data_IF_322280839732
#
_entry.id   IF_322280839732
#
_cell.length_a   1.000
_cell.length_b   1.000
_cell.length_c   1.000
_cell.angle_alpha   90.00
_cell.angle_beta   90.00
_cell.angle_gamma   90.00
#
_symmetry.space_group_name_H-M   'P 1'
#
loop_
_entity.id
_entity.type
_entity.pdbx_description
1 polymer ?
#
# COMPACT_ATOMS: atom_id res chain seq x y z
N UNK A 1 11.62 41.15 15.33
CA UNK A 1 12.28 40.59 15.91
C UNK A 1 11.84 38.81 16.37
N UNK A 2 11.46 38.19 15.60
CA UNK A 2 11.65 38.04 14.51
C UNK A 2 10.31 36.53 14.39
N UNK A 3 9.39 37.01 13.34
CA UNK A 3 8.25 35.82 12.94
C UNK A 3 9.17 34.82 12.02
N UNK A 4 9.20 33.11 12.62
CA UNK A 4 9.75 32.36 12.29
C UNK A 4 8.36 32.02 11.90
N UNK A 5 8.63 32.46 10.59
CA UNK A 5 6.65 31.47 9.44
C UNK A 5 7.38 29.82 9.26
N UNK A 6 6.55 29.00 10.54
CA UNK A 6 6.83 27.76 9.78
C UNK A 6 5.85 27.56 8.34
N UNK A 7 6.94 27.53 7.51
CA UNK A 7 6.23 26.62 6.16
C UNK A 7 5.71 25.59 6.08
N UNK A 8 4.78 25.41 6.55
CA UNK A 8 3.92 24.63 6.57
C UNK A 8 3.87 24.33 5.23
N UNK A 9 3.39 23.90 3.98
CA UNK A 9 3.59 23.73 2.64
C UNK A 9 1.91 23.16 3.14
N UNK A 10 0.40 23.83 2.66
CA UNK A 10 -0.59 23.58 2.58
C UNK A 10 -0.63 22.06 1.77
N UNK A 11 -0.76 21.04 2.59
CA UNK A 11 -0.72 19.78 2.37
C UNK A 11 -1.50 20.12 1.22
N UNK A 12 -1.67 19.96 -0.08
CA UNK A 12 -3.34 19.32 -0.76
C UNK A 12 -3.45 17.95 -0.47
N UNK A 13 -4.91 18.01 -0.21
CA UNK A 13 -5.78 16.38 0.10
C UNK A 13 -5.86 16.40 -1.45
N UNK A 14 -5.19 14.97 -1.69
CA UNK A 14 -5.68 14.25 -2.60
C UNK A 14 -7.23 13.40 -2.56
N UNK A 15 -8.29 14.33 -2.98
CA UNK A 15 -9.40 13.72 -2.85
C UNK A 15 -9.50 12.47 -3.72
N UNK A 16 -9.01 12.03 -4.68
CA UNK A 16 -9.04 10.65 -5.34
C UNK A 16 -8.09 9.23 -4.45
N UNK A 17 -7.28 9.88 -4.01
CA UNK A 17 -6.63 9.22 -2.95
C UNK A 17 -7.31 8.70 -2.00
N UNK A 18 -8.07 9.91 -1.33
CA UNK A 18 -8.93 9.49 0.23
C UNK A 18 -10.11 8.85 -0.23
N UNK A 19 -10.72 9.02 -1.36
CA UNK A 19 -11.93 8.41 -2.08
C UNK A 19 -11.47 6.77 -2.21
N UNK A 20 -10.63 6.42 -2.86
CA UNK A 20 -9.54 4.95 -3.03
C UNK A 20 -10.03 4.39 -1.59
N UNK A 21 -9.17 4.98 -0.86
CA UNK A 21 -8.42 4.78 1.01
C UNK A 21 -10.01 3.83 1.42
N UNK A 22 -10.99 5.00 1.50
CA UNK A 22 -12.58 4.89 2.26
C UNK A 22 -13.25 3.73 1.17
N UNK A 23 -13.21 3.62 -0.28
CA UNK A 23 -13.79 2.29 -0.78
C UNK A 23 -13.37 0.98 -0.68
N UNK A 24 -11.82 1.32 -0.59
CA UNK A 24 -11.23 -0.29 -0.11
C UNK A 24 -11.39 -0.86 1.21
N UNK A 25 -11.22 0.34 1.87
CA UNK A 25 -11.44 -0.24 3.40
C UNK A 25 -13.14 -0.91 3.44
N UNK A 26 -13.80 -0.11 2.89
CA UNK A 26 -15.10 -0.42 3.02
C UNK A 26 -15.29 -2.24 2.19
N UNK A 27 -14.56 -2.45 1.68
CA UNK A 27 -14.01 -3.24 0.37
C UNK A 27 -13.72 -4.24 1.55
N UNK A 28 -12.68 -4.34 1.72
CA UNK A 28 -11.66 -5.25 3.11
C UNK A 28 -12.98 -5.75 3.86
N UNK A 29 -13.95 -5.04 4.75
CA UNK A 29 -14.74 -5.41 5.45
C UNK A 29 -16.03 -6.06 5.46
N UNK A 30 -16.86 -5.48 3.95
CA UNK A 30 -18.12 -6.11 3.47
C UNK A 30 -17.95 -6.96 2.26
N UNK A 31 -16.90 -7.55 1.71
CA UNK A 31 -16.78 -8.38 0.05
C UNK A 31 -16.79 -9.39 1.29
N UNK A 32 -17.54 -10.24 0.15
CA UNK A 32 -18.07 -11.86 0.84
C UNK A 32 -17.88 -12.54 -0.77
N UNK A 33 -17.37 -13.91 -0.22
CA UNK A 33 -17.10 -14.43 -1.73
C UNK A 33 -18.49 -15.18 -2.00
N UNK A 34 -18.36 -16.14 -3.41
CA UNK A 34 -19.81 -16.85 -3.59
C UNK A 34 -19.81 -17.97 -3.05
N UNK A 35 -19.53 -17.79 -1.48
CA UNK A 35 -19.99 -19.02 -0.30
C UNK A 35 -20.15 -18.40 0.51
N UNK A 36 -20.61 -17.02 0.54
CA UNK A 36 -20.97 -15.82 1.37
C UNK A 36 -20.19 -15.80 2.24
N UNK A 37 -18.62 -16.11 2.60
CA UNK A 37 -17.86 -16.45 3.75
C UNK A 37 -16.68 -14.72 3.57
N UNK A 38 -16.80 -13.83 4.49
CA UNK A 38 -15.81 -12.48 4.79
C UNK A 38 -14.27 -13.06 4.39
N UNK A 39 -14.25 -13.57 2.87
CA UNK A 39 -12.51 -14.11 2.85
C UNK A 39 -12.00 -13.00 3.46
N UNK A 40 -11.80 -11.64 3.25
CA UNK A 40 -10.56 -10.29 3.43
C UNK A 40 -10.72 -10.07 4.77
N UNK A 41 -11.52 -10.29 5.77
CA UNK A 41 -11.94 -10.38 7.30
C UNK A 41 -11.27 -11.21 7.45
N UNK A 42 -10.57 -12.87 7.31
CA UNK A 42 -10.12 -13.34 7.47
C UNK A 42 -8.91 -13.47 7.04
N UNK A 43 -8.40 -12.91 5.80
CA UNK A 43 -6.70 -12.70 5.60
C UNK A 43 -6.27 -11.96 6.34
N UNK A 44 -7.18 -10.70 6.95
CA UNK A 44 -6.72 -9.23 8.02
C UNK A 44 -6.36 -10.10 9.15
N UNK A 45 -7.19 -11.23 9.97
CA UNK A 45 -6.91 -11.33 11.81
C UNK A 45 -5.23 -12.75 10.95
N UNK A 46 -5.25 -12.69 10.19
CA UNK A 46 -3.50 -13.32 9.84
C UNK A 46 -2.76 -12.61 9.54
N UNK A 47 -2.63 -11.13 9.55
CA UNK A 47 -1.68 -10.09 9.51
C UNK A 47 -1.48 -9.68 10.78
N UNK A 48 -2.15 -10.19 11.91
CA UNK A 48 -1.44 -9.80 13.31
C UNK A 48 -0.21 -10.96 13.65
N UNK A 49 -0.14 -11.61 12.68
CA UNK A 49 0.70 -12.68 13.06
C UNK A 49 2.15 -12.23 12.69
N UNK A 50 3.58 -12.24 13.27
CA UNK A 50 4.64 -11.50 13.11
C UNK A 50 5.44 -12.03 11.75
N UNK A 51 5.34 -13.03 11.33
CA UNK A 51 5.89 -13.28 9.93
C UNK A 51 4.65 -12.64 8.71
N UNK A 52 3.73 -12.27 8.86
CA UNK A 52 2.88 -12.24 8.05
C UNK A 52 2.55 -10.48 7.82
N UNK A 53 2.93 -10.08 6.24
CA UNK A 53 2.59 -8.13 6.50
C UNK A 53 2.13 -8.16 5.10
N UNK A 54 1.61 -9.14 4.39
CA UNK A 54 0.93 -8.64 2.99
C UNK A 54 -0.42 -9.68 2.94
N UNK A 55 -1.33 -8.52 2.41
CA UNK A 55 -2.70 -9.15 2.00
C UNK A 55 -2.81 -9.72 0.61
N UNK A 56 -3.44 -10.35 0.06
CA UNK A 56 -3.41 -11.02 -1.42
C UNK A 56 -4.65 -10.78 -2.04
N UNK A 57 -4.98 -9.60 -2.67
CA UNK A 57 -6.30 -9.37 -2.86
C UNK A 57 -6.76 -9.44 -4.45
N UNK A 58 -7.47 -10.07 -5.09
CA UNK A 58 -8.33 -11.06 -6.04
C UNK A 58 -8.45 -9.43 -6.74
N UNK A 59 -8.49 -9.29 -8.22
CA UNK A 59 -8.41 -7.98 -9.27
C UNK A 59 -10.46 -8.28 -9.43
N UNK A 60 -10.71 -9.33 -9.83
CA UNK A 60 -11.71 -9.49 -10.05
C UNK A 60 -12.77 -9.32 -9.22
N UNK A 61 -12.00 -9.76 -7.76
CA UNK A 61 -13.37 -9.52 -6.28
C UNK A 61 -13.16 -7.76 -6.17
N UNK A 62 -12.23 -7.00 -6.87
CA UNK A 62 -12.63 -5.46 -6.50
C UNK A 62 -13.28 -5.18 -7.73
N UNK A 63 -13.28 -5.86 -9.11
CA UNK A 63 -14.22 -5.42 -10.22
C UNK A 63 -16.00 -5.29 -9.88
N UNK A 64 -15.92 -6.99 -9.24
CA UNK A 64 -17.15 -7.08 -9.13
C UNK A 64 -18.17 -6.23 -8.11
N UNK A 65 -17.18 -5.85 -6.68
CA UNK A 65 -17.43 -4.80 -5.68
C UNK A 65 -17.96 -3.49 -6.57
N UNK A 66 -16.63 -2.99 -7.30
CA UNK A 66 -16.81 -1.67 -8.05
C UNK A 66 -15.82 -1.65 -9.08
N UNK A 67 -16.16 -1.50 -9.88
CA UNK A 67 -15.68 -1.17 -10.81
C UNK A 67 -14.64 -0.17 -11.10
N UNK A 68 -15.40 0.78 -10.78
CA UNK A 68 -15.08 2.22 -10.53
C UNK A 68 -13.75 2.41 -10.05
N UNK A 69 -13.27 1.78 -8.81
CA UNK A 69 -12.34 1.26 -8.01
C UNK A 69 -11.40 0.97 -8.29
N UNK A 70 -12.02 -0.23 -9.06
CA UNK A 70 -10.59 -1.36 -9.92
C UNK A 70 -10.52 -0.44 -11.11
N UNK A 71 -10.80 -0.02 -11.80
CA UNK A 71 -10.06 0.89 -12.53
C UNK A 71 -9.15 1.91 -12.64
N UNK A 72 -10.00 2.72 -10.86
CA UNK A 72 -8.78 3.87 -10.57
C UNK A 72 -7.43 3.42 -9.80
N UNK A 73 -7.37 1.94 -9.37
CA UNK A 73 -6.47 1.13 -9.38
C UNK A 73 -5.83 0.78 -10.09
N UNK A 74 -6.29 0.27 -11.18
CA UNK A 74 -5.50 -0.51 -12.35
C UNK A 74 -4.83 1.07 -13.03
N UNK A 75 -5.04 2.13 -13.05
CA UNK A 75 -4.97 3.41 -14.03
C UNK A 75 -3.65 3.72 -13.24
N UNK A 76 -4.14 4.34 -12.33
CA UNK A 76 -3.09 5.14 -11.01
C UNK A 76 -2.45 4.49 -9.87
N UNK A 77 -2.02 3.05 -9.91
CA UNK A 77 -1.58 2.08 -9.23
C UNK A 77 -0.43 2.58 -8.33
N UNK A 78 0.23 3.26 -9.15
CA UNK A 78 1.52 3.67 -8.11
C UNK A 78 0.98 5.04 -7.41
N UNK A 79 0.44 5.82 -7.22
CA UNK A 79 -0.30 6.84 -6.56
C UNK A 79 -1.04 6.54 -5.48
N UNK A 80 -2.27 5.49 -6.09
CA UNK A 80 -3.02 5.59 -4.82
C UNK A 80 -2.33 4.07 -4.03
N UNK A 81 -1.64 3.24 -3.80
CA UNK A 81 -1.23 2.54 -3.64
C UNK A 81 -0.95 2.54 -1.87
N UNK A 82 0.04 3.61 -1.34
CA UNK A 82 0.46 4.24 -0.15
C UNK A 82 -1.09 4.28 0.20
N UNK A 83 -2.55 4.53 -0.19
CA UNK A 83 -3.91 5.11 0.16
C UNK A 83 -4.15 4.04 0.54
N UNK A 84 -4.83 2.62 -0.25
CA UNK A 84 -4.70 1.37 -0.41
C UNK A 84 -3.65 0.37 0.96
N UNK A 85 -2.34 0.73 1.37
CA UNK A 85 -1.78 0.14 2.52
C UNK A 85 -2.02 0.80 3.70
N UNK A 86 -2.05 2.10 3.90
CA UNK A 86 -2.81 2.60 4.87
C UNK A 86 -4.70 2.34 5.28
N UNK A 87 -5.28 1.87 4.46
CA UNK A 87 -6.87 1.68 4.36
C UNK A 87 -6.61 -0.09 4.81
N UNK A 88 -5.56 -0.59 4.85
CA UNK A 88 -5.61 -1.91 4.75
C UNK A 88 -4.94 -1.91 6.46
N UNK A 89 -3.87 -1.13 6.79
CA UNK A 89 -3.98 -0.54 8.07
C UNK A 89 -4.25 -0.52 9.26
N UNK A 90 -5.43 0.65 9.08
CA UNK A 90 -6.75 0.98 9.47
C UNK A 90 -7.51 0.10 10.28
N UNK A 91 -7.97 -0.76 8.85
CA UNK A 91 -9.24 -1.59 8.85
C UNK A 91 -8.42 -2.99 9.31
N UNK A 92 -7.38 -3.18 9.62
CA UNK A 92 -6.75 -4.34 10.19
C UNK A 92 -6.84 -3.50 11.75
N UNK A 93 -6.14 -2.87 12.20
CA UNK A 93 -6.67 -2.41 13.71
C UNK A 93 -7.59 -2.20 14.34
N UNK A 94 -8.88 -2.10 13.54
CA UNK A 94 -10.22 -2.45 14.03
C UNK A 94 -10.71 -3.42 14.47
N UNK A 95 -10.10 -4.61 14.23
CA UNK A 95 -10.67 -5.77 14.48
C UNK A 95 -9.33 -6.82 14.90
N UNK A 96 -8.61 -5.92 15.35
CA UNK A 96 -7.65 -6.25 16.77
C UNK A 96 -8.29 -5.69 18.25
N UNK A 97 -8.12 -6.77 18.85
CA UNK A 97 -7.40 -6.31 20.48
C UNK A 97 -6.67 -5.45 21.23
N UNK A 98 -6.64 -4.79 22.07
CA UNK A 98 -5.95 -3.53 22.57
C UNK A 98 -4.75 -4.19 22.79
N UNK A 99 -4.22 -5.60 22.97
CA UNK A 99 -2.96 -5.93 22.91
C UNK A 99 -1.92 -5.81 21.81
N UNK A 100 -2.41 -6.63 20.56
CA UNK A 100 -1.90 -6.82 19.24
C UNK A 100 -2.08 -5.39 18.65
N UNK A 101 -3.10 -4.39 19.44
CA UNK A 101 -2.82 -2.61 18.88
C UNK A 101 -1.55 -2.11 18.83
N UNK A 102 -0.92 -2.40 19.73
CA UNK A 102 0.66 -1.77 19.71
C UNK A 102 1.61 -2.61 18.80
N UNK A 103 1.41 -3.48 18.43
CA UNK A 103 2.56 -4.08 17.34
C UNK A 103 2.26 -3.48 15.99
N UNK A 104 0.98 -3.69 15.94
CA UNK A 104 0.23 -2.75 15.02
C UNK A 104 0.82 -2.02 14.30
N UNK A 105 0.45 -0.96 15.03
CA UNK A 105 1.52 0.25 14.97
C UNK A 105 2.62 0.54 14.34
N UNK A 106 3.60 -0.38 14.70
CA UNK A 106 5.07 -0.58 14.29
C UNK A 106 4.72 -1.03 12.57
N UNK A 107 3.96 -2.09 12.85
CA UNK A 107 4.26 -2.80 11.32
C UNK A 107 3.79 -2.62 10.46
N UNK A 108 4.29 -2.68 9.17
CA UNK A 108 4.05 -2.36 7.74
C UNK A 108 3.16 -3.73 7.06
N UNK A 109 2.44 -3.16 6.54
CA UNK A 109 1.34 -3.66 6.05
C UNK A 109 1.29 -3.42 4.37
N UNK A 110 1.60 -4.59 3.37
CA UNK A 110 1.60 -4.41 1.67
C UNK A 110 0.11 -4.82 1.51
N UNK A 111 -0.29 -4.43 0.11
CA UNK A 111 -1.60 -4.89 -0.37
C UNK A 111 -0.78 -5.64 -1.76
N UNK A 112 -0.72 -6.88 -1.81
CA UNK A 112 -0.63 -7.80 -3.41
C UNK A 112 -1.76 -7.75 -3.78
N UNK A 113 -1.78 -7.35 -5.34
CA UNK A 113 -2.91 -7.66 -6.04
C UNK A 113 -2.98 -9.21 -7.18
N UNK A 114 -3.52 -10.16 -7.67
CA UNK A 114 -3.11 -10.61 -8.25
C UNK A 114 -4.63 -10.91 -9.27
N UNK A 115 -4.80 -11.72 -10.82
CA UNK A 115 -5.32 -12.06 -11.22
C UNK A 115 -5.99 -10.55 -11.88
N UNK A 116 -5.22 -9.93 -12.48
CA UNK A 116 -5.91 -8.79 -13.93
C UNK A 116 -5.80 -9.85 -14.56
N UNK A 117 -6.78 -9.69 -15.39
CA UNK A 117 -7.57 -10.07 -17.18
C UNK A 117 -6.71 -9.17 -18.01
N UNK A 118 -5.90 -8.80 -18.06
CA UNK A 118 -5.46 -8.27 -19.33
C UNK A 118 -3.65 -8.10 -19.25
N UNK A 119 -3.51 -9.41 -19.71
CA UNK A 119 -2.02 -10.01 -19.96
C UNK A 119 -1.27 -9.22 -20.80
N UNK A 120 -0.47 -8.44 -20.54
CA UNK A 120 0.81 -7.44 -21.06
C UNK A 120 1.93 -8.21 -21.63
N UNK A 121 2.29 -8.41 -22.83
CA UNK A 121 3.13 -9.04 -23.45
C UNK A 121 4.69 -8.35 -23.18
N UNK A 122 5.78 -8.33 -22.80
CA UNK A 122 7.08 -7.71 -22.35
C UNK A 122 7.19 -7.47 -23.61
N UNK A 123 7.12 -7.43 -24.86
CA UNK A 123 7.33 -6.54 -25.90
C UNK A 123 6.62 -5.19 -26.09
N UNK A 124 5.29 -5.31 -25.21
CA UNK A 124 4.72 -4.10 -25.28
C UNK A 124 4.32 -3.36 -24.34
N UNK A 125 5.44 -3.40 -23.43
CA UNK A 125 5.95 -2.13 -22.17
C UNK A 125 6.05 -0.77 -22.68
N UNK A 126 5.49 -0.20 -22.79
CA UNK A 126 5.76 1.07 -23.21
C UNK A 126 5.66 1.96 -22.38
N UNK A 127 5.86 3.39 -21.94
CA UNK A 127 6.07 4.39 -21.21
C UNK A 127 4.25 4.86 -20.75
N UNK A 128 3.57 4.55 -21.52
CA UNK A 128 2.37 4.88 -21.30
C UNK A 128 1.57 3.97 -19.95
N UNK A 129 2.41 2.93 -19.83
CA UNK A 129 2.18 1.85 -18.65
C UNK A 129 3.30 2.17 -17.44
N UNK A 130 3.65 3.45 -16.99
CA UNK A 130 4.07 3.98 -16.52
C UNK A 130 3.11 4.00 -14.82
N UNK A 131 3.35 3.97 -13.84
CA UNK A 131 2.55 4.03 -12.48
C UNK A 131 0.96 3.35 -12.80
N UNK A 132 0.93 2.58 -13.70
CA UNK A 132 -0.46 1.83 -13.91
C UNK A 132 -0.26 0.10 -13.59
N UNK A 133 -1.25 -0.33 -13.26
CA UNK A 133 -1.14 -1.78 -12.65
C UNK A 133 -1.08 -2.52 -14.21
N UNK A 134 0.14 -3.62 -14.66
CA UNK A 134 0.11 -4.47 -15.51
C UNK A 134 0.35 -5.94 -15.07
N UNK A 135 0.14 -6.43 -16.30
CA UNK A 135 0.79 -8.28 -15.77
C UNK A 135 1.02 -8.72 -16.88
N UNK A 136 2.52 -9.22 -16.45
CA UNK A 136 3.48 -9.58 -16.87
C UNK A 136 3.97 -11.29 -16.95
N UNK A 137 3.72 -11.95 -18.07
CA UNK A 137 4.27 -13.50 -18.02
C UNK A 137 5.59 -13.58 -18.46
N UNK A 138 6.45 -14.55 -18.10
CA UNK A 138 8.03 -15.05 -18.54
C UNK A 138 8.37 -15.84 -17.89
N UNK A 139 9.69 -16.50 -18.38
CA UNK A 139 10.23 -17.32 -17.75
C UNK A 139 11.67 -16.57 -16.80
N UNK A 140 11.72 -17.12 -15.75
CA UNK A 140 12.63 -16.91 -14.59
C UNK A 140 14.12 -17.15 -15.30
N UNK A 141 15.07 -16.48 -15.56
CA UNK A 141 16.42 -16.77 -15.83
C UNK A 141 17.36 -16.83 -14.52
N UNK A 142 17.75 -16.00 -14.09
CA UNK A 142 18.19 -15.20 -13.06
C UNK A 142 17.84 -15.04 -11.84
N UNK A 143 18.13 -15.40 -10.42
CA UNK A 143 17.99 -14.62 -9.46
C UNK A 143 19.52 -14.41 -8.79
N UNK A 144 18.78 -13.15 -7.73
CA UNK A 144 20.17 -12.52 -7.32
C UNK A 144 19.98 -13.13 -5.65
N UNK A 145 20.43 -12.70 -4.27
CA UNK A 145 20.74 -13.13 -2.97
C UNK A 145 19.83 -11.82 -2.66
N UNK A 146 18.64 -12.30 -1.68
CA UNK A 146 18.28 -11.08 -1.00
C UNK A 146 18.70 -10.02 -0.12
N UNK A 147 18.50 -8.73 -0.30
CA UNK A 147 19.28 -7.79 0.16
C UNK A 147 18.35 -7.34 0.73
N UNK A 148 18.57 -6.18 2.17
CA UNK A 148 17.72 -5.45 3.00
C UNK A 148 17.67 -3.77 2.09
N UNK A 149 16.66 -3.47 2.07
CA UNK A 149 16.02 -1.71 0.97
C UNK A 149 15.92 -1.12 1.89
N UNK A 150 16.13 0.22 2.07
CA UNK A 150 16.31 1.26 3.23
C UNK A 150 14.86 1.95 2.41
N UNK A 151 14.10 2.00 2.74
CA UNK A 151 12.88 2.74 2.78
C UNK A 151 12.11 3.58 2.87
N UNK A 152 12.34 3.70 4.30
CA UNK A 152 12.36 4.49 5.32
C UNK A 152 13.33 4.81 6.32
N UNK A 153 14.13 6.10 6.61
CA UNK A 153 15.21 6.33 7.19
C UNK A 153 14.60 7.35 8.56
N UNK A 154 15.33 7.31 10.13
CA UNK A 154 14.95 8.60 10.88
C UNK A 154 16.50 8.91 10.83
N UNK A 155 16.64 10.04 10.69
CA UNK A 155 17.78 10.87 10.79
C UNK A 155 17.77 11.72 12.29
N UNK A 156 19.01 11.50 13.07
CA UNK A 156 18.90 12.46 14.24
C UNK A 156 20.25 13.64 13.49
N UNK A 157 19.70 14.91 13.94
CA UNK A 157 20.72 15.89 13.78
C UNK A 157 21.83 16.53 14.44
N UNK A 158 23.11 15.94 14.05
CA UNK A 158 24.38 16.34 14.62
C UNK A 158 24.42 17.83 15.41
N UNK A 159 23.78 18.98 14.80
CA UNK A 159 23.96 19.72 15.98
C UNK A 159 23.27 19.74 17.03
N UNK A 160 21.83 19.83 16.97
CA UNK A 160 20.49 19.84 17.22
C UNK A 160 20.14 18.68 18.28
N UNK A 161 20.89 17.90 17.82
CA UNK A 161 20.10 16.25 18.43
C UNK A 161 18.67 15.96 17.95
N UNK A 162 18.19 16.79 17.47
CA UNK A 162 16.87 16.56 16.67
C UNK A 162 16.42 15.40 16.16
N UNK A 163 15.49 14.32 15.94
CA UNK A 163 15.65 12.87 15.50
C UNK A 163 14.06 13.35 14.79
N UNK A 164 14.52 13.59 13.24
CA UNK A 164 13.96 13.68 11.70
C UNK A 164 13.13 12.10 11.51
N UNK A 165 11.53 11.70 11.97
CA UNK A 165 11.68 10.05 11.73
C UNK A 165 10.80 10.33 10.38
N UNK A 166 10.71 8.75 9.74
CA UNK A 166 9.89 8.86 8.90
C UNK A 166 9.94 9.12 7.40
N UNK A 167 11.51 9.49 6.97
CA UNK A 167 12.26 10.47 5.91
C UNK A 167 11.80 9.10 4.65
N UNK A 168 10.95 9.11 3.73
CA UNK A 168 11.09 8.03 2.57
C UNK A 168 12.51 8.22 2.05
N UNK A 169 12.74 7.23 1.04
CA UNK A 169 14.10 6.97 0.46
C UNK A 169 13.51 6.39 -0.81
N UNK A 170 14.24 7.29 -1.72
CA UNK A 170 14.17 7.06 -3.69
C UNK A 170 14.69 6.41 -3.87
N UNK A 171 15.29 5.14 -3.86
CA UNK A 171 16.20 5.20 -4.73
C UNK A 171 17.67 5.34 -4.52
N UNK A 172 17.78 6.31 -3.48
CA UNK A 172 18.88 6.67 -3.05
C UNK A 172 18.72 7.35 -1.93
N UNK A 173 19.85 7.29 -1.04
CA UNK A 173 19.94 8.30 0.04
C UNK A 173 20.18 9.12 0.32
N UNK A 174 18.91 9.94 1.02
CA UNK A 174 18.40 11.30 0.99
C UNK A 174 19.31 12.09 2.40
N UNK A 175 19.92 12.36 2.36
CA UNK A 175 20.54 12.89 3.70
C UNK A 175 19.81 14.51 4.07
#
# INVERSE_FOLDING_TARGET
>A
MDNIISGQSQQVEDTDGTRVQNEFSKFLKTFRDSNDEPLYKHAMKDLVQPERNTIFVDMQHLYSFSNNLATTIELQYYRVYPFMCEALHLATIDGCDENDRQQMFKKQLYVSLFNLDAKTAVRELSADKVGGLVRIAGQIVRTHPVHPELSRACFICDDCGVTTRDVQQQFRYTQ
#
